data_IF_278707060322
#
_entry.id   IF_278707060322
#
_cell.length_a   1.000
_cell.length_b   1.000
_cell.length_c   1.000
_cell.angle_alpha   90.00
_cell.angle_beta   90.00
_cell.angle_gamma   90.00
#
_symmetry.space_group_name_H-M   'P 1'
#
loop_
_entity.id
_entity.type
_entity.pdbx_description
1 polymer ?
#
# COMPACT_ATOMS: atom_id res chain seq x y z
N UNK A 1 20.31 -1.55 -5.97
CA UNK A 1 20.48 -0.87 -4.84
C UNK A 1 19.19 0.45 -5.09
N UNK A 2 17.52 0.39 -5.07
CA UNK A 2 16.88 0.73 -5.07
C UNK A 2 16.30 1.05 -3.45
N UNK A 3 17.34 2.32 -2.62
CA UNK A 3 17.03 2.47 -1.21
C UNK A 3 16.55 3.83 -1.03
N UNK A 4 15.77 4.47 -1.74
CA UNK A 4 15.19 5.72 -1.71
C UNK A 4 14.06 6.40 -2.22
N UNK A 5 13.29 5.22 -2.57
CA UNK A 5 11.68 5.20 -2.91
C UNK A 5 11.03 6.04 -1.61
N UNK A 6 10.28 7.09 -2.21
CA UNK A 6 9.06 7.34 -1.18
C UNK A 6 8.57 6.19 -0.56
N UNK A 7 7.93 6.69 0.34
CA UNK A 7 6.55 5.36 1.16
C UNK A 7 5.36 5.24 0.05
N UNK A 8 5.29 6.16 -1.22
CA UNK A 8 4.02 6.19 -2.06
C UNK A 8 4.26 5.67 -2.98
N UNK A 9 5.79 6.29 -3.56
CA UNK A 9 6.46 5.09 -4.90
C UNK A 9 6.42 4.07 -4.43
N UNK A 10 6.95 3.13 -3.25
CA UNK A 10 7.00 2.07 -2.64
C UNK A 10 5.61 0.96 -2.82
N UNK A 11 4.54 2.02 -2.05
CA UNK A 11 3.26 1.52 -2.05
C UNK A 11 2.92 1.05 -3.93
N UNK A 12 2.85 2.21 -4.27
CA UNK A 12 2.92 1.69 -6.07
C UNK A 12 2.89 0.56 -6.80
N UNK A 13 4.42 0.48 -6.23
CA UNK A 13 5.23 -0.40 -7.32
C UNK A 13 4.71 -2.32 -6.53
N UNK A 14 4.34 -2.09 -5.28
CA UNK A 14 4.08 -3.31 -4.47
C UNK A 14 2.51 -3.29 -5.01
N UNK A 15 1.34 -2.40 -5.07
CA UNK A 15 -0.13 -2.44 -5.72
C UNK A 15 -0.25 -2.98 -7.11
N UNK A 16 1.10 -1.94 -7.72
CA UNK A 16 0.89 -2.51 -9.46
C UNK A 16 1.23 -3.83 -9.61
N UNK A 17 1.83 -4.40 -8.95
CA UNK A 17 2.49 -6.15 -9.13
C UNK A 17 1.77 -7.24 -8.42
N UNK A 18 0.31 -6.35 -7.69
CA UNK A 18 -0.92 -7.33 -7.32
C UNK A 18 -1.92 -7.71 -8.14
N UNK A 19 -1.95 -8.83 -8.37
CA UNK A 19 -3.28 -9.30 -9.05
C UNK A 19 -4.88 -9.37 -8.11
N UNK A 20 -4.55 -8.45 -7.05
CA UNK A 20 -5.90 -8.26 -5.95
C UNK A 20 -5.67 -7.14 -4.97
N UNK A 21 -6.35 -7.09 -4.48
CA UNK A 21 -5.94 -6.01 -3.12
C UNK A 21 -5.68 -6.95 -2.33
N UNK A 22 -4.75 -5.75 -1.66
CA UNK A 22 -3.92 -6.23 -0.71
C UNK A 22 -4.16 -4.97 0.49
N UNK A 23 -4.22 -6.04 1.77
CA UNK A 23 -4.10 -4.94 3.07
C UNK A 23 -3.04 -4.09 3.36
N UNK A 24 -3.25 -3.11 4.15
CA UNK A 24 -1.86 -2.11 4.76
C UNK A 24 -0.90 -2.98 5.38
N UNK A 25 -0.93 -4.09 5.80
CA UNK A 25 -0.05 -5.08 6.67
C UNK A 25 0.49 -5.69 5.42
N UNK A 26 -0.19 -5.94 4.55
CA UNK A 26 0.62 -6.82 3.68
C UNK A 26 1.48 -6.12 2.71
N UNK A 27 1.02 -4.45 2.40
CA UNK A 27 1.69 -4.16 1.49
C UNK A 27 2.96 -3.20 2.49
N UNK A 28 2.83 -3.17 3.45
CA UNK A 28 3.88 -2.98 4.77
C UNK A 28 5.06 -4.28 4.39
N UNK A 29 4.63 -5.42 4.90
CA UNK A 29 5.58 -6.54 4.88
C UNK A 29 6.38 -7.11 3.09
N UNK A 30 5.57 -6.59 2.15
CA UNK A 30 6.33 -6.55 0.50
C UNK A 30 6.90 -5.04 0.51
N UNK A 31 7.01 -4.05 0.58
CA UNK A 31 7.68 -3.01 0.99
C UNK A 31 9.04 -3.29 1.72
N UNK A 32 8.93 -4.11 3.16
CA UNK A 32 10.17 -4.01 3.90
C UNK A 32 10.80 -5.34 3.37
N UNK A 33 10.73 -6.22 2.80
CA UNK A 33 10.95 -7.36 2.14
C UNK A 33 12.84 -7.05 2.07
N UNK A 34 13.26 -6.18 1.47
CA UNK A 34 14.33 -6.27 0.76
C UNK A 34 14.62 -4.43 1.18
N UNK A 35 14.66 -3.98 2.42
CA UNK A 35 14.81 -2.32 2.76
C UNK A 35 15.87 -2.20 4.08
N UNK A 36 16.78 -1.54 3.74
CA UNK A 36 17.64 -1.77 4.57
C UNK A 36 17.08 -1.01 5.77
N UNK A 37 15.97 -0.22 6.15
CA UNK A 37 15.48 0.21 6.99
C UNK A 37 13.86 0.20 6.62
N UNK A 38 13.60 -0.89 7.72
CA UNK A 38 11.71 -0.95 7.39
C UNK A 38 11.08 0.44 7.45
N UNK A 39 10.17 0.34 6.86
CA UNK A 39 9.01 1.35 7.15
C UNK A 39 7.64 0.70 8.12
N UNK A 40 7.83 1.91 9.18
CA UNK A 40 6.29 1.07 10.18
C UNK A 40 4.92 1.10 9.60
N UNK A 41 4.21 0.73 10.00
CA UNK A 41 2.61 0.49 9.25
C UNK A 41 2.32 1.63 9.08
N UNK A 42 1.88 2.41 10.18
CA UNK A 42 1.81 3.97 10.28
C UNK A 42 2.27 4.89 8.62
N UNK A 43 3.25 4.65 8.88
CA UNK A 43 3.73 5.25 7.61
C UNK A 43 3.88 4.89 6.46
N UNK A 44 3.50 3.59 6.14
CA UNK A 44 2.81 2.87 4.86
C UNK A 44 1.16 3.15 4.89
N UNK A 45 1.08 2.87 5.93
CA UNK A 45 -1.16 3.89 6.11
C UNK A 45 -1.17 5.13 5.49
N UNK A 46 -0.58 5.73 5.47
CA UNK A 46 -0.61 7.60 5.61
C UNK A 46 -0.15 7.63 3.90
N UNK A 47 0.84 6.79 3.73
CA UNK A 47 1.58 6.98 2.15
C UNK A 47 0.07 6.43 1.01
N UNK A 48 -0.93 5.56 1.72
CA UNK A 48 -1.35 4.82 0.85
C UNK A 48 -2.95 5.82 0.94
N UNK A 49 -3.08 6.30 2.34
CA UNK A 49 -4.25 7.21 2.09
C UNK A 49 -3.64 8.76 1.57
N UNK A 50 -2.49 9.29 1.24
CA UNK A 50 -1.98 10.15 0.45
C UNK A 50 -2.50 9.57 -1.26
N UNK A 51 -2.47 8.68 -1.68
CA UNK A 51 -2.36 8.34 -2.52
C UNK A 51 -3.78 7.88 -3.28
N UNK A 52 -4.51 7.81 -2.30
CA UNK A 52 -6.15 7.29 -2.01
C UNK A 52 -6.70 9.00 -2.45
N UNK A 53 -6.27 10.03 -1.66
CA UNK A 53 -6.59 11.25 -1.67
C UNK A 53 -6.15 12.10 -3.15
N UNK A 54 -5.38 11.13 -3.92
CA UNK A 54 -4.95 11.87 -5.72
C UNK A 54 -5.39 10.54 -5.92
N UNK A 55 -6.58 9.74 -6.08
CA UNK A 55 -7.53 9.17 -6.88
C UNK A 55 -6.24 8.16 -7.63
N UNK A 56 -5.32 7.85 -7.00
CA UNK A 56 -4.41 6.56 -7.80
C UNK A 56 -4.77 5.41 -7.07
N UNK A 57 -5.23 4.87 -5.97
CA UNK A 57 -5.89 3.94 -5.17
C UNK A 57 -6.63 3.91 -4.55
N UNK A 58 -7.53 2.93 -4.95
CA UNK A 58 -8.92 2.49 -4.29
C UNK A 58 -8.46 2.10 -2.43
N UNK A 59 -9.41 2.51 -1.32
CA UNK A 59 -9.84 1.90 -0.56
C UNK A 59 -10.94 0.96 -0.37
N UNK A 60 -10.86 -0.45 -0.54
CA UNK A 60 -12.17 -1.02 -0.27
C UNK A 60 -11.98 -1.51 1.79
N UNK A 61 -13.36 -1.67 1.66
CA UNK A 61 -13.81 -1.97 2.81
C UNK A 61 -14.75 -2.98 2.60
N UNK A 62 -14.26 -4.15 3.17
CA UNK A 62 -15.05 -6.22 3.22
C UNK A 62 -16.47 -5.64 3.95
N UNK A 63 -17.80 -5.44 3.38
CA UNK A 63 -19.04 -5.53 3.79
C UNK A 63 -19.44 -6.45 4.81
N UNK A 64 -18.32 -7.79 5.21
CA UNK A 64 -18.64 -8.30 5.90
C UNK A 64 -17.20 -8.57 7.61
N UNK A 65 -16.44 -8.03 7.13
CA UNK A 65 -15.69 -7.51 7.93
C UNK A 65 -15.32 -6.51 8.25
N UNK A 66 -16.22 -5.12 9.06
CA UNK A 66 -15.65 -3.73 9.00
C UNK A 66 -14.57 -3.23 9.64
N UNK A 67 -13.51 -4.15 9.86
CA UNK A 67 -12.09 -3.97 10.42
C UNK A 67 -11.09 -3.79 9.09
N UNK A 68 -11.26 -4.44 8.34
CA UNK A 68 -10.10 -5.17 7.56
C UNK A 68 -10.57 -3.72 5.93
N UNK A 69 -9.30 -3.42 5.97
CA UNK A 69 -9.00 -1.92 4.88
C UNK A 69 -8.15 -2.57 4.19
N UNK A 70 -8.43 -3.07 2.37
CA UNK A 70 -7.62 -2.85 1.83
C UNK A 70 -7.49 -2.15 0.77
N UNK A 71 -6.67 -2.52 -0.11
CA UNK A 71 -5.85 -1.44 -1.41
C UNK A 71 -5.74 -1.95 -2.32
N UNK A 72 -6.06 -1.37 -3.45
CA UNK A 72 -5.71 -1.60 -4.64
C UNK A 72 -5.38 -0.48 -5.71
N UNK A 73 -4.99 -0.78 -6.85
CA UNK A 73 -5.15 0.33 -7.69
C UNK A 73 -6.18 0.39 -8.19
N UNK A 74 -6.39 2.20 -8.69
CA UNK A 74 -7.50 2.54 -9.61
C UNK A 74 -7.11 1.81 -10.87
N UNK A 75 -7.79 0.86 -11.40
CA UNK A 75 -8.38 0.71 -12.69
C UNK A 75 -8.07 1.57 -13.78
N UNK A 76 -7.66 2.09 -14.65
CA UNK A 76 -7.68 3.26 -15.77
C UNK A 76 -8.42 2.55 -16.45
#
# INVERSE_FOLDING_TARGET
MTNTASPQAAALVVLSGATGSLSTREVCDRINTDRATPLVLERVYGALVALHRRGVVTRCTDAGRRRHVYWQLVAG
#
